data_IF_090119132653
#
_entry.id   IF_090119132653
#
_cell.length_a   1.000
_cell.length_b   1.000
_cell.length_c   1.000
_cell.angle_alpha   90.00
_cell.angle_beta   90.00
_cell.angle_gamma   90.00
#
_symmetry.space_group_name_H-M   'P 1'
#
loop_
_entity.id
_entity.type
_entity.pdbx_description
1 polymer ?
#
# COMPACT_ATOMS: atom_id res chain seq x y z
N UNK A 1 -13.33 16.98 -5.32
CA UNK A 1 -13.49 15.98 -5.57
C UNK A 1 -13.24 15.19 -4.73
N UNK A 2 -13.58 13.88 -3.76
CA UNK A 2 -13.86 13.65 -2.82
C UNK A 2 -12.33 12.92 -1.95
N UNK A 3 -12.81 12.99 -0.50
CA UNK A 3 -11.31 13.35 0.54
C UNK A 3 -11.07 11.49 -0.27
N UNK A 4 -11.59 10.40 -0.12
CA UNK A 4 -11.60 9.38 -0.54
C UNK A 4 -10.87 8.71 -2.09
N UNK A 5 -10.98 9.74 -3.02
CA UNK A 5 -10.41 9.43 -4.18
C UNK A 5 -9.69 10.07 -4.43
N UNK A 6 -9.15 10.78 -3.66
CA UNK A 6 -7.96 12.09 -3.05
C UNK A 6 -7.19 11.17 -2.37
N UNK A 7 -7.18 10.43 -1.35
CA UNK A 7 -6.40 9.69 -0.87
C UNK A 7 -6.16 8.49 -1.78
N UNK A 8 -6.95 7.35 -2.50
CA UNK A 8 -6.79 6.59 -3.12
C UNK A 8 -5.64 6.96 -4.37
N UNK A 9 -6.07 8.28 -4.85
CA UNK A 9 -4.81 9.39 -6.39
C UNK A 9 -3.45 8.76 -5.76
N UNK A 10 -3.24 9.44 -4.63
CA UNK A 10 -1.58 9.40 -4.06
C UNK A 10 -1.16 7.96 -3.32
N UNK A 11 -1.55 7.59 -3.15
CA UNK A 11 -1.26 5.54 -2.91
C UNK A 11 -1.11 5.05 -4.21
N UNK A 12 -1.56 5.51 -4.86
CA UNK A 12 -1.14 5.05 -6.60
C UNK A 12 -0.41 5.65 -7.40
N UNK A 13 0.26 6.29 -6.95
CA UNK A 13 1.47 7.83 -7.27
C UNK A 13 2.98 6.79 -6.42
N UNK A 14 2.60 6.19 -5.15
CA UNK A 14 3.84 5.94 -4.33
C UNK A 14 4.06 4.40 -4.58
N UNK A 15 4.91 3.68 -4.60
CA UNK A 15 5.82 2.75 -4.69
C UNK A 15 5.77 2.10 -3.44
N UNK A 16 4.78 1.57 -2.85
CA UNK A 16 4.81 0.94 -1.93
C UNK A 16 5.12 -1.04 -2.05
N UNK A 17 6.09 -1.54 -1.11
CA UNK A 17 6.80 -2.82 -0.62
C UNK A 17 5.88 -3.01 0.46
N UNK A 18 5.27 -4.28 0.85
CA UNK A 18 5.12 -4.23 2.11
C UNK A 18 3.95 -3.88 2.85
N UNK A 19 3.70 -3.60 4.28
CA UNK A 19 2.63 -3.07 4.62
C UNK A 19 2.77 -1.90 4.57
N UNK A 20 1.57 -0.60 4.56
CA UNK A 20 1.62 0.58 4.26
C UNK A 20 0.45 1.18 4.50
N UNK A 21 0.15 2.46 4.56
CA UNK A 21 -1.23 3.07 5.22
C UNK A 21 -2.37 2.50 4.26
N UNK A 22 -3.80 2.63 5.04
CA UNK A 22 -4.68 1.99 4.63
C UNK A 22 -5.87 3.28 4.21
N UNK A 23 -6.94 2.77 3.21
CA UNK A 23 -7.68 4.06 2.80
C UNK A 23 -8.26 4.09 4.40
N UNK A 24 -8.87 3.51 4.81
CA UNK A 24 -9.66 3.36 5.87
C UNK A 24 -9.05 4.77 7.36
N UNK A 25 -7.94 4.36 7.41
CA UNK A 25 -6.60 4.92 8.44
C UNK A 25 -6.82 6.37 8.22
N UNK A 26 -6.15 6.44 6.72
CA UNK A 26 -6.28 7.89 5.95
C UNK A 26 -7.45 8.73 5.81
N UNK A 27 -8.70 7.82 5.68
CA UNK A 27 -9.81 8.80 5.95
C UNK A 27 -10.44 9.56 7.51
N UNK A 28 -10.01 8.69 8.32
CA UNK A 28 -9.93 8.82 10.04
C UNK A 28 -9.28 10.28 10.18
N UNK A 29 -7.88 10.18 9.75
CA UNK A 29 -6.75 10.97 10.56
C UNK A 29 -6.47 12.16 9.32
N UNK A 30 -6.96 12.51 8.21
CA UNK A 30 -7.46 13.39 6.91
C UNK A 30 -8.76 13.40 6.66
N UNK A 31 -9.77 13.63 7.68
CA UNK A 31 -10.77 13.58 6.89
C UNK A 31 -11.24 14.71 5.95
N UNK A 32 -10.24 15.81 5.99
CA UNK A 32 -10.32 16.88 5.03
C UNK A 32 -9.57 16.94 4.03
N UNK A 33 -8.34 15.74 3.85
CA UNK A 33 -7.64 15.30 2.86
C UNK A 33 -5.96 15.57 3.61
N UNK A 34 -4.94 15.88 2.92
CA UNK A 34 -3.51 15.96 3.06
C UNK A 34 -3.68 17.60 3.73
N UNK A 35 -2.46 18.08 3.98
CA UNK A 35 -1.62 19.08 4.38
C UNK A 35 -1.98 20.30 2.85
N UNK A 36 -2.28 20.96 2.76
CA UNK A 36 -2.05 22.39 1.84
C UNK A 36 -0.89 22.57 1.56
N UNK A 37 -0.29 23.12 0.32
CA UNK A 37 1.26 23.13 -0.17
C UNK A 37 0.84 24.79 -0.03
N UNK A 38 1.91 25.26 0.16
CA UNK A 38 2.52 26.83 0.19
C UNK A 38 3.42 27.53 -0.93
N UNK A 39 2.39 27.48 -1.83
CA UNK A 39 3.07 28.31 -3.20
C UNK A 39 4.11 28.73 -3.15
N UNK A 40 4.89 29.41 -1.99
CA UNK A 40 6.03 30.45 -1.93
C UNK A 40 6.91 29.09 -1.58
N UNK A 41 6.88 27.92 -0.54
CA UNK A 41 7.67 27.00 -0.39
C UNK A 41 8.17 26.19 -1.97
N UNK A 42 7.10 25.79 -2.48
CA UNK A 42 7.32 25.00 -3.82
C UNK A 42 8.06 25.48 -4.84
N UNK A 43 8.07 26.90 -5.15
CA UNK A 43 9.01 27.86 -5.68
C UNK A 43 10.29 27.52 -5.41
N UNK A 44 10.32 27.89 -4.10
CA UNK A 44 12.35 27.58 -3.16
C UNK A 44 12.40 25.93 -3.70
N UNK A 45 11.39 25.32 -3.47
CA UNK A 45 11.99 23.68 -3.90
C UNK A 45 11.85 22.89 -5.01
N UNK A 46 11.21 23.76 -6.06
CA UNK A 46 11.77 24.15 -7.59
C UNK A 46 13.25 23.99 -7.63
N UNK A 47 13.46 25.70 -7.22
CA UNK A 47 14.86 26.09 -7.76
C UNK A 47 15.86 25.10 -6.98
N UNK A 48 15.51 24.98 -5.99
CA UNK A 48 16.90 23.71 -5.25
C UNK A 48 16.62 22.89 -5.92
N UNK A 49 16.02 21.80 -6.42
CA UNK A 49 15.46 20.85 -6.98
C UNK A 49 16.25 21.06 -8.41
N UNK A 50 15.98 21.90 -9.70
CA UNK A 50 16.85 22.23 -10.11
C UNK A 50 18.31 22.52 -10.60
N UNK A 51 18.95 23.01 -9.16
CA UNK A 51 20.13 23.60 -9.03
C UNK A 51 20.43 22.08 -8.41
N UNK A 52 20.11 21.43 -7.61
CA UNK A 52 20.55 19.99 -7.16
C UNK A 52 20.82 19.12 -8.39
N UNK A 53 19.49 19.00 -9.37
CA UNK A 53 19.97 18.59 -10.63
C UNK A 53 20.82 18.91 -11.78
N UNK A 54 21.04 20.14 -11.81
CA UNK A 54 21.97 20.51 -12.90
C UNK A 54 23.41 19.98 -12.08
N UNK A 55 23.58 20.19 -10.78
CA UNK A 55 24.85 19.97 -10.50
C UNK A 55 25.25 18.48 -10.77
N UNK A 56 24.15 17.76 -10.27
CA UNK A 56 24.47 16.41 -10.92
C UNK A 56 24.66 15.74 -12.43
N UNK A 57 23.73 16.48 -13.24
CA UNK A 57 24.75 16.26 -14.46
C UNK A 57 25.65 17.10 -15.09
N UNK A 58 26.01 18.18 -14.22
CA UNK A 58 27.39 18.87 -14.42
C UNK A 58 28.68 17.51 -14.69
N UNK A 59 29.39 18.12 -15.24
CA UNK A 59 30.62 17.18 -15.48
C UNK A 59 31.66 17.02 -14.36
N UNK A 60 31.58 17.51 -13.06
CA UNK A 60 32.03 17.71 -11.42
C UNK A 60 31.09 17.92 -10.71
N UNK A 61 29.96 17.14 -10.13
CA UNK A 61 29.11 17.02 -9.42
C UNK A 61 29.62 17.63 -8.18
N UNK A 62 29.13 18.55 -7.23
CA UNK A 62 29.57 18.47 -5.48
C UNK A 62 28.99 18.20 -5.25
N UNK A 63 29.21 16.83 -3.79
CA UNK A 63 29.20 16.43 -3.16
C UNK A 63 28.24 17.45 -1.80
N UNK A 64 28.92 18.26 -1.87
CA UNK A 64 28.45 19.44 -0.84
C UNK A 64 26.85 19.97 -1.52
N UNK A 65 26.65 20.40 -2.77
CA UNK A 65 25.12 20.73 -2.88
C UNK A 65 24.19 19.47 -3.14
N UNK A 66 24.93 18.07 -3.40
CA UNK A 66 23.44 16.98 -2.86
C UNK A 66 23.09 16.99 -1.65
N UNK A 67 24.22 17.38 -0.61
CA UNK A 67 24.04 17.61 0.84
C UNK A 67 23.39 18.71 1.07
N UNK A 68 23.50 19.61 0.37
CA UNK A 68 22.05 21.13 1.12
C UNK A 68 21.06 20.52 0.41
N UNK A 69 20.73 20.04 -0.65
CA UNK A 69 19.49 19.65 -1.27
C UNK A 69 18.89 18.37 -0.24
N UNK A 70 19.39 17.55 0.67
CA UNK A 70 18.69 17.21 1.58
C UNK A 70 18.48 17.88 2.59
N UNK A 71 19.96 18.45 2.79
CA UNK A 71 19.64 19.02 4.07
C UNK A 71 18.17 20.15 4.20
N UNK A 72 17.74 20.91 2.78
CA UNK A 72 16.45 21.66 2.33
C UNK A 72 15.55 20.93 2.53
N UNK A 73 15.53 20.03 1.94
CA UNK A 73 14.27 19.17 2.25
C UNK A 73 13.78 18.72 3.28
N UNK A 74 14.37 18.36 4.36
CA UNK A 74 14.36 17.52 5.80
C UNK A 74 14.18 19.14 7.03
N UNK A 75 14.79 20.02 6.61
CA UNK A 75 14.72 21.32 7.13
C UNK A 75 13.77 22.39 6.66
N UNK A 76 13.69 22.51 5.58
CA UNK A 76 12.69 23.52 4.68
C UNK A 76 11.21 22.60 4.71
N UNK A 77 11.13 22.08 4.07
CA UNK A 77 9.88 21.06 3.59
C UNK A 77 9.67 20.12 4.19
N UNK A 78 10.42 19.75 5.25
CA UNK A 78 9.09 18.90 6.11
C UNK A 78 9.73 19.20 7.69
N UNK A 79 10.01 20.66 7.53
CA UNK A 79 9.86 21.69 8.91
C UNK A 79 10.74 21.21 9.80
N UNK A 80 12.19 20.00 10.01
CA UNK A 80 12.66 19.40 11.15
C UNK A 80 13.70 20.48 11.70
N UNK A 81 13.60 20.98 12.45
CA UNK A 81 14.50 22.32 12.81
C UNK A 81 15.96 21.44 13.61
N UNK A 82 17.08 22.14 13.97
CA UNK A 82 17.55 22.34 14.32
C UNK A 82 17.86 21.33 15.49
N UNK A 83 16.58 21.65 16.63
CA UNK A 83 16.48 21.35 18.13
C UNK A 83 16.40 19.49 17.14
N UNK A 84 15.82 19.06 16.72
CA UNK A 84 15.16 17.77 16.35
C UNK A 84 16.13 17.00 15.43
N UNK A 85 16.79 17.62 14.66
CA UNK A 85 17.01 16.70 13.67
C UNK A 85 19.08 17.07 13.76
N UNK A 86 19.52 15.85 13.92
CA UNK A 86 20.73 15.74 14.71
C UNK A 86 21.53 15.49 13.70
N UNK A 87 22.47 16.24 13.63
CA UNK A 87 23.80 15.30 12.77
C UNK A 87 25.23 15.49 13.36
N UNK A 88 26.19 15.07 12.53
CA UNK A 88 27.73 14.58 12.49
C UNK A 88 27.46 14.36 14.59
N UNK A 89 28.45 15.16 15.22
CA UNK A 89 28.75 14.65 16.69
C UNK A 89 27.42 15.08 17.69
N UNK A 90 26.42 15.69 17.35
CA UNK A 90 25.18 15.67 18.10
C UNK A 90 24.34 14.45 17.87
N UNK A 91 24.62 13.65 16.97
CA UNK A 91 23.95 12.31 17.12
C UNK A 91 24.17 11.48 18.23
N UNK A 92 23.11 11.28 18.95
CA UNK A 92 23.62 10.23 20.12
C UNK A 92 24.36 8.95 19.98
N UNK A 93 24.89 8.50 21.10
CA UNK A 93 26.15 7.75 20.87
C UNK A 93 25.21 6.15 21.35
N UNK A 94 25.78 5.15 20.30
CA UNK A 94 24.99 3.59 20.20
C UNK A 94 24.12 3.66 19.18
N UNK A 95 23.79 4.63 18.39
CA UNK A 95 23.20 4.34 16.95
C UNK A 95 23.65 3.97 16.28
N UNK A 96 24.24 2.10 15.70
CA UNK A 96 24.88 1.59 15.21
C UNK A 96 24.39 0.47 15.01
N UNK A 97 24.69 -0.48 13.69
CA UNK A 97 24.45 -1.68 13.68
C UNK A 97 26.27 -2.35 13.22
N UNK A 98 26.44 -3.06 14.07
CA UNK A 98 27.96 -4.09 13.59
C UNK A 98 27.42 -5.34 12.52
N UNK A 99 27.73 -5.52 11.64
CA UNK A 99 27.19 -6.65 11.02
C UNK A 99 28.87 -7.48 10.47
N UNK A 100 28.89 -8.17 11.65
CA UNK A 100 30.38 -8.63 12.04
C UNK A 100 30.51 -10.05 11.34
N UNK A 101 29.93 -10.81 10.43
CA UNK A 101 30.06 -11.82 9.30
C UNK A 101 30.68 -10.75 7.89
N UNK A 102 30.59 -9.70 7.88
CA UNK A 102 30.71 -8.65 7.00
C UNK A 102 32.00 -7.56 7.18
N UNK A 103 32.37 -7.44 8.35
CA UNK A 103 32.86 -5.98 8.93
C UNK A 103 32.96 -4.78 8.60
N UNK A 104 31.28 -4.90 8.48
CA UNK A 104 30.68 -3.45 7.87
C UNK A 104 29.97 -2.85 9.80
N UNK A 105 30.22 -1.55 9.50
CA UNK A 105 29.71 -1.06 11.01
C UNK A 105 28.75 0.01 9.95
N UNK A 106 27.33 0.00 10.44
CA UNK A 106 26.05 0.99 9.78
C UNK A 106 25.91 1.83 10.87
N UNK A 107 25.78 3.03 10.26
CA UNK A 107 25.63 4.47 11.38
C UNK A 107 24.79 5.56 10.52
N UNK A 108 23.89 6.10 11.01
CA UNK A 108 22.60 6.85 10.38
C UNK A 108 23.55 8.36 10.05
N UNK A 109 23.64 8.99 8.93
CA UNK A 109 23.53 10.15 8.45
C UNK A 109 23.45 11.24 9.69
N UNK A 110 21.91 11.32 9.49
CA UNK A 110 21.05 12.05 10.61
C UNK A 110 20.35 11.82 11.15
N UNK A 111 20.04 11.94 12.27
CA UNK A 111 18.80 11.57 13.05
C UNK A 111 17.87 12.10 13.44
N UNK A 112 16.47 11.99 13.50
CA UNK A 112 15.00 13.01 13.97
C UNK A 112 14.96 12.30 15.32
N UNK A 113 15.32 13.27 16.40
CA UNK A 113 15.04 12.75 17.77
C UNK A 113 13.57 13.88 18.52
N UNK A 114 13.28 12.94 19.42
CA UNK A 114 12.37 13.93 20.41
C UNK A 114 12.85 15.10 21.27
N UNK A 115 12.43 16.06 20.95
CA UNK A 115 12.64 17.05 21.50
C UNK A 115 12.95 17.16 23.06
N UNK A 116 12.00 16.67 23.83
CA UNK A 116 12.24 15.87 25.06
C UNK A 116 12.95 14.38 25.57
N UNK A 117 14.06 14.50 25.63
CA UNK A 117 15.06 13.48 26.03
C UNK A 117 16.09 12.31 24.57
N UNK A 118 15.65 13.34 24.01
CA UNK A 118 16.57 12.66 22.63
C UNK A 118 16.20 11.33 22.02
N UNK A 119 15.13 10.99 22.04
CA UNK A 119 14.74 9.48 21.82
C UNK A 119 14.61 9.82 20.63
N UNK A 120 15.49 8.59 19.56
CA UNK A 120 15.71 8.80 18.20
C UNK A 120 13.85 8.39 17.40
N UNK A 121 13.37 8.96 16.28
CA UNK A 121 12.45 8.68 15.70
C UNK A 121 12.44 8.28 14.37
N UNK A 122 13.68 9.28 14.07
CA UNK A 122 13.87 8.66 12.35
C UNK A 122 15.45 8.48 12.13
N UNK A 123 15.97 7.55 11.34
CA UNK A 123 17.02 7.07 11.27
C UNK A 123 17.15 7.53 9.69
N UNK A 124 17.91 8.68 9.23
CA UNK A 124 18.37 9.07 7.78
C UNK A 124 20.00 8.68 7.50
N UNK A 125 19.81 7.98 5.83
CA UNK A 125 21.06 7.53 5.60
C UNK A 125 20.85 8.43 4.25
N UNK A 126 21.97 9.07 4.24
CA UNK A 126 22.50 9.83 2.38
C UNK A 126 23.38 8.76 1.67
N UNK A 127 23.19 8.20 1.03
CA UNK A 127 23.87 7.45 -0.33
C UNK A 127 23.94 8.69 -1.48
N UNK A 128 25.04 8.06 -2.53
CA UNK A 128 25.43 8.60 -3.29
C UNK A 128 24.06 8.71 -4.92
N UNK A 129 24.19 10.28 -5.29
CA UNK A 129 23.23 10.15 -6.01
C UNK A 129 22.95 8.90 -7.25
N UNK A 130 24.13 8.38 -7.77
CA UNK A 130 24.28 7.27 -8.94
C UNK A 130 23.46 6.15 -7.95
N UNK A 131 23.55 6.07 -7.02
CA UNK A 131 23.39 4.66 -5.98
C UNK A 131 21.80 4.46 -5.97
N UNK A 132 20.90 3.36 -6.45
CA UNK A 132 19.95 2.95 -6.62
C UNK A 132 19.60 2.13 -5.20
N UNK A 133 18.72 3.09 -4.78
CA UNK A 133 18.45 2.29 -3.16
C UNK A 133 17.98 0.82 -2.90
N UNK A 134 17.11 0.20 -3.82
CA UNK A 134 17.11 -1.38 -4.04
C UNK A 134 17.79 -2.33 -4.25
N UNK A 135 19.13 -1.80 -4.84
CA UNK A 135 20.02 -2.55 -5.57
C UNK A 135 21.49 -2.44 -4.94
N UNK A 136 22.13 -3.62 -4.56
CA UNK A 136 23.05 -3.55 -4.00
C UNK A 136 24.44 -2.70 -3.76
N UNK A 137 25.23 -2.23 -3.25
CA UNK A 137 26.15 -1.13 -3.05
C UNK A 137 27.12 -1.84 -3.78
N UNK A 138 27.45 -1.12 -5.09
CA UNK A 138 29.06 -2.34 -6.14
C UNK A 138 29.97 -2.40 -5.41
N UNK A 139 30.71 -1.37 -4.12
CA UNK A 139 32.48 -0.95 -3.60
C UNK A 139 32.01 -1.36 -2.19
N UNK A 140 31.16 -2.92 -1.97
CA UNK A 140 30.97 -3.03 -0.05
C UNK A 140 31.23 -4.21 -0.58
N UNK A 141 31.71 -4.76 0.79
CA UNK A 141 32.13 -6.36 1.02
C UNK A 141 30.69 -7.09 0.94
N UNK A 142 29.61 -6.15 1.95
CA UNK A 142 28.44 -6.65 1.79
C UNK A 142 27.30 -6.37 1.10
N UNK A 143 27.25 -6.92 -0.53
CA UNK A 143 26.51 -6.75 -1.18
C UNK A 143 24.46 -6.97 -0.93
N UNK A 144 24.37 -5.77 0.08
CA UNK A 144 23.06 -5.23 0.45
C UNK A 144 22.52 -4.12 -0.11
N UNK A 145 21.76 -3.74 -0.64
CA UNK A 145 20.96 -2.53 -0.84
C UNK A 145 21.05 -1.71 0.09
N UNK A 146 20.48 -0.38 0.11
CA UNK A 146 20.08 0.99 0.96
C UNK A 146 19.31 0.51 1.71
N UNK A 147 18.77 -0.19 1.41
CA UNK A 147 17.01 -0.20 1.88
C UNK A 147 17.18 -1.71 2.89
N UNK A 148 18.16 -2.55 2.35
CA UNK A 148 18.42 -3.56 3.80
C UNK A 148 19.29 -3.44 4.82
N UNK A 149 20.33 -2.43 4.07
CA UNK A 149 21.26 -1.76 5.29
C UNK A 149 20.08 -0.74 6.36
N UNK A 150 20.05 -0.43 6.01
CA UNK A 150 18.66 0.34 6.66
C UNK A 150 17.61 -0.01 7.65
N UNK A 151 16.92 -1.28 6.93
CA UNK A 151 16.59 -2.58 8.01
C UNK A 151 17.32 -2.63 9.18
N UNK A 152 18.23 -3.34 8.93
CA UNK A 152 19.60 -3.93 9.72
C UNK A 152 19.76 -2.49 10.81
N UNK A 153 20.03 -1.85 10.27
CA UNK A 153 20.23 -0.06 11.10
C UNK A 153 19.20 0.16 12.20
N UNK A 154 18.18 -0.10 12.06
CA UNK A 154 16.32 0.31 12.52
C UNK A 154 16.61 -1.14 13.65
N UNK A 155 16.75 -2.13 13.67
CA UNK A 155 16.62 -3.19 13.95
C UNK A 155 17.71 -3.18 15.21
N UNK A 156 18.73 -2.90 14.85
CA UNK A 156 19.99 -2.84 15.43
C UNK A 156 19.81 -1.54 16.89
N UNK A 157 19.35 -1.04 16.49
CA UNK A 157 18.96 0.56 17.13
C UNK A 157 17.90 0.57 17.83
N UNK A 158 16.62 -0.57 17.69
CA UNK A 158 15.75 -0.38 18.11
C UNK A 158 14.76 0.84 17.48
N UNK A 159 14.97 1.80 16.90
CA UNK A 159 14.03 2.35 15.83
C UNK A 159 13.17 1.91 15.23
N UNK A 160 11.81 2.08 14.86
CA UNK A 160 11.29 1.90 13.83
C UNK A 160 11.29 2.70 12.64
N UNK A 161 11.44 3.49 12.02
CA UNK A 161 11.37 4.72 11.17
C UNK A 161 12.41 4.83 10.59
N UNK A 162 12.68 4.60 9.44
CA UNK A 162 14.37 5.18 8.75
C UNK A 162 13.93 5.70 7.52
N UNK A 163 14.78 7.04 7.15
CA UNK A 163 14.64 7.38 5.49
C UNK A 163 16.03 7.14 4.76
N UNK A 164 15.76 6.49 3.78
CA UNK A 164 17.28 6.36 2.70
C UNK A 164 17.00 7.34 1.46
N UNK A 165 17.29 8.04 1.16
CA UNK A 165 17.84 8.81 -0.18
C UNK A 165 19.03 9.18 -0.81
N UNK A 166 19.22 9.31 -1.88
CA UNK A 166 20.15 9.65 -3.32
C UNK A 166 20.07 11.10 -3.61
N UNK A 167 18.64 11.60 -3.19
CA UNK A 167 18.66 13.21 -3.35
C UNK A 167 17.07 13.00 -4.17
N UNK A 168 17.04 11.77 -5.43
CA UNK A 168 15.54 11.73 -5.99
C UNK A 168 15.23 10.71 -5.55
N UNK A 169 15.13 9.79 -5.22
CA UNK A 169 14.61 9.15 -4.32
C UNK A 169 14.81 8.69 -2.87
N UNK A 170 13.35 8.63 -2.06
CA UNK A 170 13.33 9.33 -0.71
C UNK A 170 12.44 7.77 -0.23
N UNK A 171 13.21 7.05 0.09
CA UNK A 171 13.09 5.55 0.99
C UNK A 171 12.38 5.74 2.32
N UNK A 172 10.93 5.66 2.67
CA UNK A 172 10.42 5.45 3.89
C UNK A 172 10.40 4.08 4.35
N UNK A 173 11.56 3.57 5.35
CA UNK A 173 11.67 2.27 5.69
C UNK A 173 11.11 1.95 7.01
N UNK A 174 10.12 1.40 7.10
CA UNK A 174 9.13 0.84 8.26
C UNK A 174 9.37 -0.37 9.09
N UNK A 175 10.51 -0.70 10.12
CA UNK A 175 10.66 -2.13 10.42
C UNK A 175 10.66 -2.42 11.91
N UNK A 176 9.15 -2.67 12.10
CA UNK A 176 8.55 -3.01 13.55
C UNK A 176 9.36 -4.49 13.76
N UNK A 177 9.60 -4.72 14.73
CA UNK A 177 10.25 -5.60 15.22
C UNK A 177 9.62 -7.01 15.59
N UNK A 178 9.56 -8.15 14.43
CA UNK A 178 8.75 -9.57 14.50
C UNK A 178 8.04 -9.37 13.65
N UNK A 179 7.67 -7.87 12.87
CA UNK A 179 6.55 -7.77 11.91
C UNK A 179 7.18 -7.39 10.71
N UNK A 180 6.42 -7.48 9.31
CA UNK A 180 6.76 -7.44 8.08
C UNK A 180 7.43 -5.94 7.73
N UNK A 181 8.91 -5.84 7.13
CA UNK A 181 9.45 -4.67 6.51
C UNK A 181 8.50 -4.04 5.65
N UNK A 182 8.13 -2.79 5.88
CA UNK A 182 7.54 -2.02 4.75
C UNK A 182 8.80 -0.91 4.28
N UNK A 183 8.44 -0.74 2.84
CA UNK A 183 8.99 0.31 1.63
C UNK A 183 8.22 1.34 0.95
N UNK A 184 8.28 2.43 1.02
CA UNK A 184 7.59 3.16 0.20
C UNK A 184 8.18 4.63 0.24
N UNK A 185 8.52 4.60 -1.36
CA UNK A 185 9.45 5.18 -2.23
C UNK A 185 8.27 6.65 -2.64
N UNK A 186 9.27 7.71 -2.60
CA UNK A 186 9.09 9.08 -3.08
C UNK A 186 9.81 9.57 -4.11
N UNK A 187 9.91 10.00 -5.17
CA UNK A 187 10.93 10.84 -6.33
C UNK A 187 10.19 12.06 -6.23
N UNK A 188 11.46 13.27 -6.17
CA UNK A 188 11.92 14.46 -6.41
C UNK A 188 11.31 14.68 -7.56
N UNK A 189 11.29 14.41 -8.89
CA UNK A 189 10.68 14.72 -10.19
C UNK A 189 9.54 14.98 -9.85
N UNK A 190 8.93 13.52 -9.30
CA UNK A 190 7.14 13.85 -9.08
C UNK A 190 6.23 14.73 -8.67
N UNK A 191 7.27 15.21 -7.55
CA UNK A 191 6.81 16.09 -6.78
C UNK A 191 6.52 17.31 -7.77
N UNK A 192 7.39 17.70 -8.29
CA UNK A 192 6.64 18.48 -9.15
C UNK A 192 5.99 19.00 -10.22
N UNK A 193 5.02 17.46 -10.82
CA UNK A 193 4.07 17.31 -11.50
C UNK A 193 3.05 16.89 -11.11
N UNK A 194 3.12 15.91 -9.79
CA UNK A 194 2.24 15.26 -9.18
C UNK A 194 2.45 15.91 -7.79
N UNK A 195 1.90 17.00 -7.23
CA UNK A 195 1.96 17.89 -6.38
C UNK A 195 1.33 16.84 -4.82
N UNK A 196 0.28 16.50 -5.42
CA UNK A 196 -0.48 15.38 -4.18
C UNK A 196 0.88 14.64 -3.47
N UNK A 197 1.42 13.90 -4.35
CA UNK A 197 2.50 13.08 -3.71
C UNK A 197 3.90 13.81 -2.59
N UNK A 198 4.20 15.16 -3.13
CA UNK A 198 4.54 15.90 -2.21
C UNK A 198 3.89 16.37 -0.80
N UNK A 199 2.69 16.62 -1.11
CA UNK A 199 1.59 17.06 0.10
C UNK A 199 1.45 15.59 1.35
N UNK A 200 1.60 14.09 0.60
CA UNK A 200 1.49 13.35 0.95
C UNK A 200 3.19 13.00 2.15
N UNK A 201 4.00 13.58 0.94
CA UNK A 201 5.35 13.40 2.02
C UNK A 201 5.48 14.12 2.91
N UNK A 202 4.95 15.67 3.35
CA UNK A 202 5.27 16.33 4.41
C UNK A 202 3.91 15.82 5.06
N UNK A 203 2.75 15.44 5.17
CA UNK A 203 2.04 15.26 5.61
C UNK A 203 2.16 14.52 6.92
N UNK A 204 2.98 13.25 6.20
CA UNK A 204 3.29 11.79 6.74
C UNK A 204 4.94 12.27 7.65
N UNK A 205 5.79 12.70 7.05
CA UNK A 205 7.15 12.69 7.18
C UNK A 205 7.44 14.42 8.20
N UNK A 206 6.47 15.08 7.60
CA UNK A 206 6.88 16.46 8.43
C UNK A 206 6.81 16.65 9.89
N UNK A 207 7.63 18.06 10.67
CA UNK A 207 7.52 17.83 12.21
C UNK A 207 6.15 17.69 12.97
N UNK A 208 5.14 18.73 12.74
CA UNK A 208 3.87 18.41 12.98
C UNK A 208 3.51 16.47 13.46
N UNK A 209 3.78 15.54 12.49
CA UNK A 209 3.44 14.21 12.32
C UNK A 209 3.99 13.85 13.03
N UNK A 210 5.29 14.12 13.82
CA UNK A 210 6.23 13.55 14.59
C UNK A 210 6.25 13.67 16.16
N UNK A 211 5.54 15.43 16.04
CA UNK A 211 5.75 16.13 17.57
C UNK A 211 4.28 16.99 17.68
N UNK A 212 3.79 17.37 16.74
CA UNK A 212 2.47 18.14 16.90
C UNK A 212 0.90 17.32 16.99
N UNK A 213 0.85 16.00 16.94
CA UNK A 213 -0.39 15.14 16.94
C UNK A 213 -0.15 14.06 18.08
N UNK A 214 -1.75 13.91 18.57
CA UNK A 214 -1.31 12.71 19.81
C UNK A 214 -0.38 11.58 19.43
N UNK A 215 0.05 10.83 20.17
CA UNK A 215 0.20 9.20 20.01
C UNK A 215 -0.49 8.64 18.84
N UNK A 216 -1.59 8.35 19.26
CA UNK A 216 -2.24 7.83 18.48
C UNK A 216 -2.46 7.89 16.90
N UNK A 217 -2.06 9.24 16.49
CA UNK A 217 -2.08 9.89 14.76
C UNK A 217 -0.50 9.62 14.70
N UNK A 218 0.09 9.31 15.41
CA UNK A 218 1.73 9.41 14.87
C UNK A 218 2.49 8.46 14.07
N UNK A 219 2.73 8.88 12.52
CA UNK A 219 2.99 8.28 11.62
C UNK A 219 3.21 6.43 12.45
N UNK A 220 3.91 6.48 13.23
CA UNK A 220 3.74 4.49 13.93
C UNK A 220 2.86 4.32 13.97
N UNK A 221 1.44 4.71 14.58
CA UNK A 221 0.48 4.56 14.88
C UNK A 221 -0.46 4.26 13.85
N UNK A 222 -0.36 4.58 12.93
CA UNK A 222 -0.79 5.26 11.53
C UNK A 222 -0.71 3.67 10.61
N UNK A 223 0.53 3.23 10.52
CA UNK A 223 1.27 2.14 10.34
C UNK A 223 0.92 1.02 10.84
N UNK A 224 0.69 0.88 12.61
CA UNK A 224 0.02 -0.22 13.15
C UNK A 224 -1.31 -0.54 12.48
N UNK A 225 -1.99 0.75 12.77
CA UNK A 225 -3.47 0.77 12.78
C UNK A 225 -3.85 0.09 11.12
N UNK A 226 -3.00 0.20 10.43
CA UNK A 226 -3.42 0.25 8.82
C UNK A 226 -3.29 -1.29 8.61
N UNK A 227 -1.81 -2.06 9.35
CA UNK A 227 -1.78 -3.68 9.52
C UNK A 227 -2.74 -4.05 9.58
N UNK A 228 -3.30 -3.59 11.26
CA UNK A 228 -4.58 -4.06 11.90
C UNK A 228 -5.59 -4.02 10.70
N UNK A 229 -5.89 -2.93 10.32
CA UNK A 229 -7.26 -3.27 9.43
C UNK A 229 -7.32 -3.55 7.99
N UNK A 230 -5.84 -4.11 7.65
CA UNK A 230 -5.83 -4.92 6.91
C UNK A 230 -6.05 -6.79 6.83
N UNK A 231 -5.48 -6.93 8.49
CA UNK A 231 -5.86 -8.14 9.01
C UNK A 231 -7.50 -8.27 9.38
N UNK A 232 -7.91 -7.17 9.93
CA UNK A 232 -9.23 -6.92 10.43
C UNK A 232 -10.38 -8.00 8.50
N UNK A 233 -9.90 -7.10 7.83
CA UNK A 233 -10.95 -6.78 6.42
C UNK A 233 -10.63 -8.53 6.06
N UNK A 234 -9.42 -9.02 5.97
CA UNK A 234 -9.26 -10.61 5.82
C UNK A 234 -9.88 -11.71 6.61
N UNK A 235 -10.11 -11.32 7.97
CA UNK A 235 -10.63 -12.22 8.27
C UNK A 235 -11.78 -11.98 8.47
N UNK A 236 -12.57 -10.61 8.29
CA UNK A 236 -13.74 -10.78 8.33
C UNK A 236 -14.31 -11.08 6.95
N UNK A 237 -14.05 -11.26 5.75
CA UNK A 237 -13.64 -11.28 4.65
C UNK A 237 -14.18 -12.89 4.49
N UNK A 238 -12.82 -13.84 5.24
CA UNK A 238 -12.80 -15.41 5.68
C UNK A 238 -14.04 -15.98 6.45
N UNK A 239 -14.48 -14.76 6.95
CA UNK A 239 -15.62 -15.36 8.04
C UNK A 239 -17.07 -15.47 7.44
N UNK A 240 -17.05 -14.08 6.15
CA UNK A 240 -18.07 -13.95 5.11
C UNK A 240 -18.18 -14.86 4.25
N UNK A 241 -17.10 -15.32 3.67
CA UNK A 241 -16.90 -16.26 2.66
C UNK A 241 -17.50 -17.71 3.26
N UNK A 242 -16.93 -17.75 3.96
CA UNK A 242 -17.19 -19.06 4.84
C UNK A 242 -18.98 -19.51 4.72
N UNK A 243 -19.07 -18.38 6.12
CA UNK A 243 -20.75 -18.13 5.83
C UNK A 243 -21.93 -18.42 4.47
N UNK A 244 -21.21 -17.33 3.23
CA UNK A 244 -21.90 -17.48 2.13
C UNK A 244 -21.79 -19.20 2.02
N UNK A 245 -20.56 -19.95 1.56
CA UNK A 245 -20.30 -21.31 1.18
C UNK A 245 -21.15 -22.07 1.97
N UNK A 246 -21.47 -21.85 3.39
CA UNK A 246 -22.52 -22.48 4.29
C UNK A 246 -23.61 -22.58 3.81
N UNK A 247 -24.26 -21.39 3.78
CA UNK A 247 -25.65 -21.13 2.70
C UNK A 247 -25.96 -21.74 1.28
N UNK A 248 -24.87 -21.50 0.58
CA UNK A 248 -24.81 -22.02 -0.76
C UNK A 248 -25.08 -23.35 -0.80
N UNK A 249 -24.06 -24.37 0.23
CA UNK A 249 -24.40 -26.02 0.39
C UNK A 249 -25.65 -26.15 0.81
N UNK A 250 -25.82 -25.69 2.36
CA UNK A 250 -27.52 -25.81 2.49
C UNK A 250 -28.88 -25.20 2.04
N UNK A 251 -28.53 -24.55 0.68
CA UNK A 251 -29.06 -24.52 -0.13
C UNK A 251 -29.21 -25.62 -1.89
N UNK A 252 -27.94 -25.81 -1.54
CA UNK A 252 -27.94 -27.45 -2.33
C UNK A 252 -28.23 -28.67 -1.87
N UNK A 253 -28.43 -28.78 -0.57
CA UNK A 253 -28.68 -29.82 0.15
C UNK A 253 -30.28 -29.71 0.44
N UNK A 254 -30.60 -28.63 0.29
CA UNK A 254 -32.57 -28.42 0.62
C UNK A 254 -32.94 -29.02 -1.19
N UNK A 255 -32.66 -28.21 -1.92
CA UNK A 255 -32.60 -28.74 -3.35
C UNK A 255 -32.64 -30.33 -3.73
N UNK A 256 -31.68 -31.36 -3.42
CA UNK A 256 -31.70 -32.32 -3.42
C UNK A 256 -32.03 -32.92 -2.53
N UNK A 257 -32.60 -32.69 -1.59
CA UNK A 257 -34.04 -33.46 -1.05
C UNK A 257 -35.09 -33.12 -1.79
N UNK A 258 -35.40 -31.78 -2.13
CA UNK A 258 -36.47 -31.90 -3.01
C UNK A 258 -36.65 -32.83 -4.22
N UNK A 259 -35.62 -33.24 -4.33
CA UNK A 259 -35.50 -34.00 -5.81
C UNK A 259 -34.92 -35.52 -5.53
N UNK A 260 -34.99 -35.78 -4.40
CA UNK A 260 -35.37 -37.02 -3.24
C UNK A 260 -33.88 -38.04 -3.54
N UNK A 261 -32.71 -37.09 -3.26
CA UNK A 261 -31.22 -37.16 -3.29
C UNK A 261 -30.71 -37.38 -4.31
N UNK A 262 -31.12 -37.48 -5.95
CA UNK A 262 -30.51 -37.49 -6.92
C UNK A 262 -29.54 -36.43 -7.77
N UNK A 263 -29.95 -35.41 -7.20
CA UNK A 263 -29.00 -34.49 -7.73
C UNK A 263 -27.20 -34.41 -7.31
N UNK A 264 -27.10 -34.51 -6.10
CA UNK A 264 -25.87 -35.08 -5.35
C UNK A 264 -25.46 -35.95 -5.40
N UNK A 265 -25.90 -37.19 -5.90
CA UNK A 265 -25.80 -38.23 -6.18
C UNK A 265 -24.37 -38.49 -6.80
N UNK A 266 -23.24 -38.95 -6.17
CA UNK A 266 -22.00 -39.58 -6.32
C UNK A 266 -20.94 -38.67 -6.20
N UNK A 267 -21.32 -37.35 -5.53
CA UNK A 267 -20.75 -36.07 -5.05
C UNK A 267 -20.18 -36.23 -3.72
N UNK A 268 -19.01 -36.32 -3.05
CA UNK A 268 -18.86 -36.03 -1.73
C UNK A 268 -18.88 -34.61 -1.07
N UNK A 269 -19.28 -34.98 0.35
CA UNK A 269 -18.97 -33.30 1.17
C UNK A 269 -18.32 -32.56 0.77
N UNK A 270 -16.84 -33.44 0.80
CA UNK A 270 -15.42 -32.38 0.54
C UNK A 270 -15.73 -31.60 -1.26
N UNK A 271 -15.97 -32.20 -1.94
CA UNK A 271 -16.09 -31.98 -3.22
C UNK A 271 -17.32 -30.88 -3.25
N UNK A 272 -18.11 -31.19 -2.91
CA UNK A 272 -19.75 -30.19 -2.62
C UNK A 272 -18.85 -28.82 -2.00
N UNK A 273 -18.36 -28.88 -0.85
CA UNK A 273 -17.78 -27.72 -0.14
C UNK A 273 -16.94 -26.86 -1.12
N UNK A 274 -15.58 -27.70 -1.70
CA UNK A 274 -14.84 -27.66 -2.35
C UNK A 274 -15.30 -26.47 -4.08
N UNK A 275 -16.32 -26.95 -4.48
CA UNK A 275 -17.39 -26.58 -5.22
C UNK A 275 -17.93 -25.27 -5.51
N UNK A 276 -18.58 -25.57 -3.76
CA UNK A 276 -19.07 -24.30 -3.34
C UNK A 276 -18.07 -23.17 -3.31
N UNK A 277 -17.05 -23.25 -2.18
CA UNK A 277 -15.90 -22.33 -2.11
C UNK A 277 -15.36 -21.68 -3.86
N UNK A 278 -15.28 -22.67 -4.77
CA UNK A 278 -14.61 -22.48 -5.88
C UNK A 278 -15.19 -20.89 -6.25
N UNK A 279 -16.51 -21.49 -6.35
CA UNK A 279 -17.92 -20.15 -6.81
C UNK A 279 -17.65 -19.08 -6.12
N UNK A 280 -17.50 -19.28 -4.73
CA UNK A 280 -17.59 -17.64 -3.51
C UNK A 280 -16.15 -16.88 -4.17
N UNK A 281 -14.95 -17.92 -4.23
CA UNK A 281 -13.77 -17.22 -4.39
C UNK A 281 -13.87 -16.81 -5.79
N UNK A 282 -14.68 -16.74 -7.20
CA UNK A 282 -14.88 -16.55 -7.60
C UNK A 282 -15.71 -14.82 -8.02
N UNK A 283 -16.44 -14.64 -7.30
CA UNK A 283 -17.88 -13.64 -6.95
C UNK A 283 -16.38 -13.01 -6.19
N UNK A 284 -15.67 -13.01 -5.00
CA UNK A 284 -15.01 -12.18 -4.35
C UNK A 284 -14.17 -11.51 -5.19
N UNK A 285 -13.50 -11.98 -6.50
CA UNK A 285 -12.96 -11.86 -7.41
C UNK A 285 -13.12 -11.05 -8.13
N UNK A 286 -15.01 -11.23 -8.71
CA UNK A 286 -15.42 -10.32 -9.93
C UNK A 286 -15.58 -8.94 -8.91
N UNK A 287 -16.30 -8.94 -7.63
CA UNK A 287 -16.75 -8.07 -6.81
C UNK A 287 -15.29 -7.09 -6.87
N UNK A 288 -14.41 -7.20 -6.71
CA UNK A 288 -12.99 -6.40 -6.34
C UNK A 288 -12.58 -5.88 -7.48
N UNK A 289 -12.64 -6.71 -8.55
CA UNK A 289 -11.85 -6.37 -10.04
C UNK A 289 -13.09 -5.45 -10.74
N UNK A 290 -14.24 -5.17 -10.64
CA UNK A 290 -15.45 -4.09 -10.77
C UNK A 290 -14.83 -2.83 -10.25
N UNK A 291 -14.71 -3.25 -8.79
CA UNK A 291 -14.84 -1.83 -7.41
C UNK A 291 -13.02 -1.41 -8.04
N UNK A 292 -12.30 -1.90 -8.25
CA UNK A 292 -10.84 -1.37 -8.96
C UNK A 292 -11.16 -0.86 -10.30
N UNK A 293 -11.90 -0.99 -11.05
CA UNK A 293 -11.99 -0.36 -12.06
C UNK A 293 -10.91 -1.39 -13.25
N UNK A 294 -11.48 -3.02 -13.17
CA UNK A 294 -10.27 -4.06 -13.82
C UNK A 294 -11.18 -4.25 -14.89
N UNK A 295 -12.27 -3.90 -14.29
CA UNK A 295 -13.71 -4.39 -15.58
C UNK A 295 -14.32 -3.46 -16.03
N UNK A 296 -14.88 -3.70 -16.79
CA UNK A 296 -15.89 -2.27 -18.06
C UNK A 296 -17.10 -1.72 -17.18
N UNK A 297 -17.33 -1.94 -15.60
CA UNK A 297 -18.04 -0.93 -14.79
C UNK A 297 -18.35 0.69 -15.15
N UNK A 298 -19.35 0.25 -15.59
CA UNK A 298 -20.37 2.02 -16.08
C UNK A 298 -20.27 1.44 -17.56
N UNK A 299 -19.84 0.33 -18.38
CA UNK A 299 -20.45 0.13 -20.24
C UNK A 299 -21.98 -0.22 -20.27
N UNK A 300 -22.64 0.06 -20.80
CA UNK A 300 -23.97 -0.25 -20.57
C UNK A 300 -24.08 -1.95 -21.00
N UNK A 301 -23.34 -2.55 -22.06
CA UNK A 301 -23.40 -3.72 -22.22
C UNK A 301 -22.87 -4.70 -20.90
N UNK A 302 -21.72 -4.48 -20.31
CA UNK A 302 -21.38 -4.98 -19.57
C UNK A 302 -22.27 -4.80 -18.30
N UNK A 303 -22.67 -3.62 -18.30
CA UNK A 303 -23.64 -3.50 -16.66
C UNK A 303 -24.65 -4.19 -16.55
N UNK A 304 -25.39 -4.29 -18.00
CA UNK A 304 -26.46 -5.10 -17.98
C UNK A 304 -26.73 -6.89 -18.21
N UNK A 305 -25.51 -7.20 -18.80
CA UNK A 305 -25.21 -8.88 -19.16
C UNK A 305 -23.83 -9.26 -18.25
N UNK A 306 -23.14 -8.76 -17.62
CA UNK A 306 -22.23 -9.45 -17.35
C UNK A 306 -21.90 -8.73 -15.40
N UNK A 307 -21.82 -7.76 -15.42
CA UNK A 307 -21.80 -7.30 -14.08
C UNK A 307 -22.06 -7.84 -12.92
N UNK A 308 -21.65 -8.42 -11.72
CA UNK A 308 -21.71 -8.92 -10.53
C UNK A 308 -22.70 -7.88 -9.81
N UNK A 309 -22.36 -6.71 -9.22
CA UNK A 309 -22.66 -5.62 -8.95
C UNK A 309 -23.77 -5.48 -8.77
N UNK A 310 -24.13 -5.36 -10.38
CA UNK A 310 -25.46 -4.64 -10.99
C UNK A 310 -26.23 -6.39 -10.81
N UNK A 311 -25.91 -7.12 -11.22
CA UNK A 311 -26.88 -8.89 -11.40
C UNK A 311 -27.66 -8.34 -9.47
N UNK A 312 -26.69 -8.69 -8.50
CA UNK A 312 -26.66 -8.62 -7.03
C UNK A 312 -28.03 -7.36 -6.73
N UNK A 313 -27.71 -5.85 -6.92
CA UNK A 313 -29.01 -5.10 -6.84
C UNK A 313 -29.96 -5.46 -7.56
N UNK A 314 -30.16 -5.65 -8.64
CA UNK A 314 -31.23 -6.44 -9.59
C UNK A 314 -31.87 -7.36 -8.76
N UNK A 315 -31.37 -8.48 -8.08
CA UNK A 315 -32.05 -9.47 -7.26
C UNK A 315 -32.44 -8.91 -6.29
N UNK A 316 -31.63 -8.07 -5.12
CA UNK A 316 -31.98 -7.37 -4.04
C UNK A 316 -33.73 -6.83 -4.45
N UNK A 317 -33.15 -5.41 -5.48
CA UNK A 317 -34.45 -4.70 -5.61
C UNK A 317 -35.74 -5.98 -5.84
N UNK A 318 -35.79 -6.75 -6.50
CA UNK A 318 -36.60 -7.78 -6.47
C UNK A 318 -37.29 -8.61 -5.83
N UNK A 319 -36.47 -9.07 -4.98
CA UNK A 319 -36.87 -9.70 -3.68
C UNK A 319 -37.57 -8.32 -2.27
N UNK A 320 -36.78 -7.27 -2.16
CA UNK A 320 -37.71 -6.36 -1.50
C UNK A 320 -38.89 -5.93 -1.82
N UNK A 321 -39.43 -6.36 -3.41
CA UNK A 321 -40.57 -5.97 -3.79
C UNK A 321 -41.82 -7.17 -3.91
N UNK A 322 -41.47 -8.33 -4.25
CA UNK A 322 -42.05 -9.20 -4.29
C UNK A 322 -41.58 -10.72 -3.15
N UNK A 323 -40.63 -10.45 -2.42
CA UNK A 323 -40.74 -11.39 -1.85
C UNK A 323 -39.15 -12.28 -2.07
N UNK A 324 -38.63 -12.74 -1.01
CA UNK A 324 -37.60 -13.66 -2.07
C UNK A 324 -37.98 -15.58 -2.16
N UNK A 325 -39.03 -15.76 -2.25
CA UNK A 325 -39.94 -16.73 -2.58
C UNK A 325 -39.73 -17.06 -4.54
N UNK A 326 -39.79 -15.29 -4.72
CA UNK A 326 -39.74 -15.24 -6.35
C UNK A 326 -38.47 -15.54 -7.15
N UNK A 327 -37.75 -15.19 -6.17
CA UNK A 327 -36.10 -15.82 -6.77
C UNK A 327 -36.05 -17.41 -6.74
N UNK A 328 -36.57 -18.41 -6.19
CA UNK A 328 -36.37 -19.49 -6.58
C UNK A 328 -37.18 -20.22 -7.63
N UNK A 329 -37.75 -19.17 -7.97
CA UNK A 329 -38.91 -19.65 -9.56
C UNK A 329 -38.13 -19.56 -10.75
N UNK A 330 -36.46 -18.43 -10.60
CA UNK A 330 -35.67 -18.01 -12.01
C UNK A 330 -34.52 -18.58 -11.27
N UNK A 331 -34.16 -18.71 -12.60
CA UNK A 331 -32.71 -19.88 -13.02
C UNK A 331 -31.59 -18.85 -13.72
N UNK A 332 -32.13 -17.40 -14.10
CA UNK A 332 -31.25 -16.97 -15.31
C UNK A 332 -29.73 -16.21 -14.40
N UNK A 333 -30.09 -16.11 -13.00
CA UNK A 333 -29.16 -15.20 -12.87
C UNK A 333 -27.80 -16.25 -12.44
N UNK A 334 -27.85 -17.69 -12.18
CA UNK A 334 -26.98 -18.63 -12.28
C UNK A 334 -26.58 -18.69 -13.57
N UNK A 335 -26.91 -19.04 -14.67
CA UNK A 335 -26.67 -19.04 -16.61
C UNK A 335 -25.73 -17.61 -16.41
N UNK A 336 -26.23 -16.47 -15.80
CA UNK A 336 -25.61 -15.26 -16.06
C UNK A 336 -24.11 -15.29 -15.64
N UNK A 337 -23.99 -15.78 -14.05
CA UNK A 337 -23.00 -15.54 -13.20
C UNK A 337 -21.65 -16.40 -13.86
N UNK A 338 -21.98 -17.93 -14.61
CA UNK A 338 -21.61 -18.57 -15.13
C UNK A 338 -20.86 -18.03 -16.51
N UNK A 339 -22.05 -17.22 -17.17
CA UNK A 339 -21.23 -16.63 -18.45
C UNK A 339 -20.38 -15.66 -17.96
N UNK A 340 -20.11 -14.53 -17.27
CA UNK A 340 -19.62 -13.73 -16.75
C UNK A 340 -18.01 -15.00 -16.47
N UNK A 341 -18.42 -15.79 -15.47
CA UNK A 341 -16.92 -16.61 -15.03
C UNK A 341 -16.27 -17.30 -16.31
N UNK A 342 -16.97 -17.38 -17.15
CA UNK A 342 -16.29 -18.11 -18.67
C UNK A 342 -15.78 -16.68 -19.65
N UNK A 343 -16.33 -15.79 -19.23
CA UNK A 343 -16.12 -14.91 -20.47
C UNK A 343 -14.61 -13.98 -19.53
N UNK A 344 -14.47 -14.19 -18.27
CA UNK A 344 -13.40 -13.85 -17.72
C UNK A 344 -12.48 -14.76 -17.65
N UNK A 345 -12.48 -16.23 -17.58
CA UNK A 345 -11.47 -17.17 -17.66
C UNK A 345 -10.61 -17.38 -19.30
N UNK A 346 -11.71 -16.88 -20.33
CA UNK A 346 -11.72 -16.63 -21.81
C UNK A 346 -10.76 -15.24 -22.18
N UNK A 347 -11.01 -14.34 -21.59
CA UNK A 347 -10.22 -13.00 -21.66
C UNK A 347 -8.94 -13.47 -21.69
N UNK A 348 -8.53 -14.36 -20.14
CA UNK A 348 -7.00 -14.88 -20.31
C UNK A 348 -6.12 -15.62 -21.47
N UNK A 349 -6.72 -15.48 -22.85
CA UNK A 349 -6.64 -16.66 -24.23
C UNK A 349 -6.08 -15.03 -25.15
N UNK A 350 -6.82 -13.76 -24.81
CA UNK A 350 -6.82 -12.94 -26.15
C UNK A 350 -5.98 -12.31 -25.20
N UNK A 351 -5.17 -11.66 -24.71
CA UNK A 351 -4.06 -10.54 -24.62
C UNK A 351 -5.12 -9.61 -24.18
N UNK A 352 -5.55 -9.32 -22.79
CA UNK A 352 -5.45 -8.21 -22.56
C UNK A 352 -4.37 -8.16 -21.03
N UNK A 353 -3.23 -7.24 -21.14
CA UNK A 353 -1.84 -7.08 -20.27
C UNK A 353 -2.15 -6.82 -19.08
N UNK A 354 -2.51 -7.67 -18.45
CA UNK A 354 -2.55 -7.32 -16.70
C UNK A 354 -1.50 -8.48 -16.23
N UNK A 355 -0.28 -7.67 -15.81
CA UNK A 355 0.86 -8.75 -15.46
C UNK A 355 0.69 -8.84 -13.63
N UNK A 356 0.28 -10.26 -13.55
CA UNK A 356 0.81 -10.77 -12.31
C UNK A 356 0.33 -12.30 -12.29
N UNK A 357 0.94 -13.38 -13.22
CA UNK A 357 1.17 -14.33 -13.10
C UNK A 357 0.59 -15.17 -12.11
N UNK A 358 0.64 -14.58 -10.63
CA UNK A 358 0.40 -15.34 -9.19
C UNK A 358 -1.30 -15.43 -9.27
N UNK A 359 -2.18 -14.90 -9.77
CA UNK A 359 -3.33 -14.74 -9.42
C UNK A 359 -4.26 -15.54 -9.53
N UNK A 360 -3.99 -16.56 -11.12
CA UNK A 360 -4.88 -16.97 -11.42
C UNK A 360 -4.61 -18.78 -11.49
N UNK A 361 -3.90 -19.18 -10.63
CA UNK A 361 -3.87 -20.80 -10.13
C UNK A 361 -5.09 -21.37 -9.51
N UNK A 362 -5.88 -20.13 -9.07
CA UNK A 362 -7.10 -20.67 -8.51
C UNK A 362 -8.56 -20.47 -9.08
N UNK A 363 -8.49 -20.53 -10.37
CA UNK A 363 -9.37 -20.36 -11.28
C UNK A 363 -9.62 -21.75 -12.50
#
# INVERSE_FOLDING_TARGET
MSTARHHAEWLSLVEASGPFLSLPVLLKVFPNGLDAHDPEHLKLLRLAYEEWQDNQLGAKPEPAIHRAWVDFVLRQTLELPDEVLLTGQRIPTGLAATIAEQGETLRPDWVVVEPDGNKPRLLVQIVLPQQNLEKPLKDRRWKASPATRMMELLHACNVRLGLVTNGEHWLLVNAPRGETTGFISWYGALWLEEHITLRAFRSLLGVQRFFGVDDSESLEALLQASVTDQQEVTDQLGYQVRKAVEVLVEALDHIDQDRNRILLQGISETDLYEAALTVMMRLVFLFSAEERGLLLLGDPLYDQHYAVSTLREQLQQRADKEGEEVLERRYDAWCRLLATFRAVYGAKYYSLGLGNTIWFNSW
#
